data_IF_922181106967
#
_entry.id   IF_922181106967
#
_cell.length_a   1.000
_cell.length_b   1.000
_cell.length_c   1.000
_cell.angle_alpha   90.00
_cell.angle_beta   90.00
_cell.angle_gamma   90.00
#
_symmetry.space_group_name_H-M   'P 1'
#
loop_
_entity.id
_entity.type
_entity.pdbx_description
1 polymer ?
2 non-polymer ?
#
# COMPACT_ATOMS: atom_id res chain seq x y z
N UNK A 1 11.30 6.32 -3.64
CA UNK A 1 10.77 5.43 -4.71
C UNK A 1 9.76 6.21 -5.59
N UNK A 2 10.23 6.78 -6.67
CA UNK A 2 9.40 7.58 -7.64
C UNK A 2 7.86 7.37 -7.69
N UNK A 3 7.14 7.88 -6.71
CA UNK A 3 5.64 7.79 -6.58
C UNK A 3 4.80 7.01 -7.64
N UNK A 4 4.93 7.44 -8.87
CA UNK A 4 4.20 6.80 -10.01
C UNK A 4 4.39 5.29 -9.96
N UNK A 5 5.54 4.87 -9.51
CA UNK A 5 5.82 3.40 -9.40
C UNK A 5 4.72 2.87 -8.44
N UNK A 6 4.82 3.37 -7.23
CA UNK A 6 3.86 3.01 -6.13
C UNK A 6 2.48 2.82 -6.70
N UNK A 7 1.99 3.86 -7.31
CA UNK A 7 0.65 3.82 -7.92
C UNK A 7 0.57 2.71 -8.97
N UNK A 8 1.42 2.75 -9.96
CA UNK A 8 1.44 1.71 -11.05
C UNK A 8 1.57 0.29 -10.52
N UNK A 9 2.02 0.18 -9.30
CA UNK A 9 2.17 -1.15 -8.66
C UNK A 9 0.85 -1.39 -7.92
N UNK A 10 0.55 -0.56 -6.97
CA UNK A 10 -0.70 -0.66 -6.15
C UNK A 10 -1.99 -0.83 -7.02
N UNK A 11 -2.15 0.05 -7.96
CA UNK A 11 -3.32 0.09 -8.91
C UNK A 11 -4.13 -1.24 -9.07
N UNK A 12 -3.64 -2.37 -9.55
CA UNK A 12 -4.52 -3.58 -9.65
C UNK A 12 -5.09 -3.96 -8.26
N UNK A 13 -4.21 -3.97 -7.29
CA UNK A 13 -4.65 -4.31 -5.91
C UNK A 13 -5.69 -3.24 -5.48
N UNK A 14 -5.44 -2.02 -5.90
CA UNK A 14 -6.42 -0.93 -5.54
C UNK A 14 -7.77 -1.47 -6.01
N UNK A 15 -7.80 -1.99 -7.22
CA UNK A 15 -9.08 -2.57 -7.75
C UNK A 15 -9.58 -3.47 -6.61
N UNK A 16 -8.72 -4.34 -6.15
CA UNK A 16 -9.07 -5.28 -5.02
C UNK A 16 -9.68 -4.45 -3.85
N UNK A 17 -8.96 -3.57 -3.19
CA UNK A 17 -9.55 -2.75 -2.05
C UNK A 17 -10.91 -2.07 -2.41
N UNK A 18 -11.19 -1.77 -3.66
CA UNK A 18 -12.50 -1.12 -3.98
C UNK A 18 -13.54 -2.22 -4.29
N UNK A 19 -13.09 -3.31 -4.85
CA UNK A 19 -14.00 -4.44 -5.20
C UNK A 19 -13.43 -5.25 -6.37
N UNK A 20 -12.21 -5.68 -6.16
CA UNK A 20 -11.49 -6.49 -7.20
C UNK A 20 -11.43 -7.96 -6.81
N UNK A 21 -11.22 -8.83 -7.78
CA UNK A 21 -11.22 -10.31 -7.57
C UNK A 21 -9.73 -10.67 -7.35
N UNK A 22 -9.19 -9.89 -6.45
CA UNK A 22 -7.76 -9.97 -6.01
C UNK A 22 -7.63 -10.23 -4.50
N UNK A 23 -6.40 -10.30 -4.01
CA UNK A 23 -5.13 -10.10 -4.76
C UNK A 23 -4.58 -11.43 -5.38
N UNK A 24 -3.66 -11.29 -6.30
CA UNK A 24 -3.01 -12.46 -7.01
C UNK A 24 -1.63 -12.88 -6.42
N UNK A 25 -1.28 -12.39 -5.26
CA UNK A 25 0.07 -12.76 -4.65
C UNK A 25 1.01 -11.58 -4.98
N UNK A 26 0.86 -11.17 -6.23
CA UNK A 26 1.64 -10.01 -6.82
C UNK A 26 1.78 -8.91 -5.79
N UNK A 27 0.65 -8.46 -5.28
CA UNK A 27 0.64 -7.39 -4.26
C UNK A 27 1.61 -7.77 -3.16
N UNK A 28 1.21 -8.66 -2.29
CA UNK A 28 2.11 -9.09 -1.18
C UNK A 28 3.60 -8.99 -1.50
N UNK A 29 3.89 -9.49 -2.67
CA UNK A 29 5.30 -9.49 -3.17
C UNK A 29 5.81 -8.08 -3.55
N UNK A 30 5.21 -7.49 -4.54
CA UNK A 30 5.62 -6.12 -5.01
C UNK A 30 5.66 -5.19 -3.81
N UNK A 31 4.69 -5.39 -2.96
CA UNK A 31 4.55 -4.59 -1.70
C UNK A 31 5.80 -4.75 -0.90
N UNK A 32 6.09 -5.98 -0.52
CA UNK A 32 7.33 -6.23 0.27
C UNK A 32 8.46 -5.48 -0.46
N UNK A 33 8.60 -5.66 -1.75
CA UNK A 33 9.69 -4.91 -2.50
C UNK A 33 9.66 -3.44 -2.02
N UNK A 34 8.56 -2.73 -2.21
CA UNK A 34 8.58 -1.30 -1.72
C UNK A 34 8.93 -1.28 -0.23
N UNK A 35 8.48 -2.25 0.54
CA UNK A 35 8.79 -2.28 2.02
C UNK A 35 10.25 -2.69 2.36
N UNK A 36 10.91 -3.24 1.37
CA UNK A 36 12.34 -3.71 1.44
C UNK A 36 13.30 -2.67 0.83
N UNK A 37 12.78 -1.99 -0.16
CA UNK A 37 13.50 -0.91 -0.91
C UNK A 37 13.40 0.31 0.03
N UNK A 38 12.20 0.60 0.49
CA UNK A 38 12.03 1.76 1.40
C UNK A 38 12.44 1.21 2.79
N UNK A 39 13.33 1.89 3.48
CA UNK A 39 13.80 1.43 4.84
C UNK A 39 13.37 2.31 6.03
N UNK A 40 13.66 3.57 5.97
CA UNK A 40 13.29 4.51 7.08
C UNK A 40 12.24 5.52 6.65
N UNK A 41 11.51 5.96 7.65
CA UNK A 41 10.40 6.96 7.48
C UNK A 41 10.49 7.85 6.22
N UNK A 42 11.65 8.42 6.00
CA UNK A 42 11.91 9.32 4.82
C UNK A 42 11.67 8.76 3.40
N UNK A 43 12.00 7.51 3.14
CA UNK A 43 11.77 6.94 1.77
C UNK A 43 10.26 6.58 1.71
N UNK A 44 9.86 5.94 2.77
CA UNK A 44 8.44 5.47 2.97
C UNK A 44 7.52 6.68 2.76
N UNK A 45 7.67 7.73 3.52
CA UNK A 45 6.84 8.98 3.41
C UNK A 45 6.34 9.25 1.95
N UNK A 46 7.23 9.64 1.08
CA UNK A 46 6.87 9.92 -0.37
C UNK A 46 5.91 8.82 -0.88
N UNK A 47 6.38 7.61 -0.79
CA UNK A 47 5.59 6.43 -1.23
C UNK A 47 4.21 6.33 -0.49
N UNK A 48 4.23 6.34 0.81
CA UNK A 48 2.97 6.26 1.65
C UNK A 48 2.04 7.34 1.13
N UNK A 49 2.52 8.56 1.13
CA UNK A 49 1.69 9.69 0.64
C UNK A 49 1.09 9.36 -0.73
N UNK A 50 1.84 8.73 -1.59
CA UNK A 50 1.31 8.36 -2.95
C UNK A 50 0.30 7.18 -2.86
N UNK A 51 0.66 6.10 -2.22
CA UNK A 51 -0.26 4.92 -2.07
C UNK A 51 -1.56 5.42 -1.38
N UNK A 52 -1.35 6.32 -0.46
CA UNK A 52 -2.45 6.95 0.33
C UNK A 52 -3.20 7.73 -0.77
N UNK A 53 -2.48 8.60 -1.45
CA UNK A 53 -3.04 9.44 -2.56
C UNK A 53 -4.05 8.61 -3.34
N UNK A 54 -3.60 7.51 -3.84
CA UNK A 54 -4.52 6.62 -4.62
C UNK A 54 -5.64 6.17 -3.67
N UNK A 55 -5.41 5.60 -2.50
CA UNK A 55 -6.47 5.16 -1.54
C UNK A 55 -7.58 6.21 -1.45
N UNK A 56 -7.12 7.42 -1.45
CA UNK A 56 -8.03 8.61 -1.38
C UNK A 56 -8.70 8.74 -2.75
N UNK A 57 -7.90 8.65 -3.78
CA UNK A 57 -8.44 8.78 -5.17
C UNK A 57 -9.03 7.48 -5.73
N UNK A 58 -9.76 6.79 -4.89
CA UNK A 58 -10.43 5.50 -5.30
C UNK A 58 -11.93 5.75 -5.05
N UNK A 59 -12.71 4.72 -4.97
CA UNK A 59 -14.18 4.87 -4.73
C UNK A 59 -14.45 4.65 -3.22
N UNK A 60 -14.59 3.43 -2.79
CA UNK A 60 -14.85 3.18 -1.33
C UNK A 60 -13.88 2.13 -0.77
N UNK A 61 -12.61 2.50 -0.70
CA UNK A 61 -11.55 1.57 -0.16
C UNK A 61 -12.17 0.72 0.96
N UNK A 62 -12.02 -0.57 0.85
CA UNK A 62 -12.58 -1.48 1.86
C UNK A 62 -11.48 -1.94 2.82
N UNK A 63 -11.35 -1.20 3.90
CA UNK A 63 -10.34 -1.46 4.98
C UNK A 63 -9.73 -2.87 5.00
N UNK A 64 -10.60 -3.86 4.99
CA UNK A 64 -10.15 -5.29 4.99
C UNK A 64 -9.03 -5.49 3.98
N UNK A 65 -9.38 -5.39 2.72
CA UNK A 65 -8.43 -5.56 1.58
C UNK A 65 -7.07 -4.96 1.96
N UNK A 66 -7.16 -3.73 2.36
CA UNK A 66 -5.92 -3.00 2.75
C UNK A 66 -5.15 -3.61 3.96
N UNK A 67 -5.79 -3.67 5.10
CA UNK A 67 -5.12 -4.24 6.32
C UNK A 67 -4.57 -5.66 6.06
N UNK A 68 -5.43 -6.32 5.31
CA UNK A 68 -5.27 -7.70 4.86
C UNK A 68 -3.95 -7.83 4.20
N UNK A 69 -3.68 -6.95 3.26
CA UNK A 69 -2.36 -7.09 2.60
C UNK A 69 -1.21 -7.32 3.61
N UNK A 70 -0.69 -6.43 4.43
CA UNK A 70 0.36 -6.87 5.40
C UNK A 70 -0.03 -8.16 6.18
N UNK A 71 -1.22 -8.16 6.74
CA UNK A 71 -1.76 -9.32 7.53
C UNK A 71 -1.47 -10.74 6.95
N UNK A 72 -1.77 -10.86 5.69
CA UNK A 72 -1.58 -12.13 4.87
C UNK A 72 -0.29 -12.15 4.03
N UNK A 73 0.10 -11.00 3.59
CA UNK A 73 1.35 -10.89 2.76
C UNK A 73 2.58 -11.22 3.62
N UNK A 74 2.40 -10.92 4.89
CA UNK A 74 3.39 -11.13 6.01
C UNK A 74 4.56 -10.13 5.97
N UNK A 75 4.12 -8.89 5.99
CA UNK A 75 5.07 -7.72 5.96
C UNK A 75 5.12 -6.90 7.29
N UNK A 76 4.94 -7.61 8.38
CA UNK A 76 4.95 -7.06 9.80
C UNK A 76 5.06 -5.51 9.95
N UNK A 77 4.02 -4.77 9.63
CA UNK A 77 4.13 -3.27 9.77
C UNK A 77 2.88 -2.44 10.23
N UNK A 78 3.08 -1.26 10.77
CA UNK A 78 2.02 -0.19 10.86
C UNK A 78 1.19 0.23 9.62
N UNK A 79 1.75 0.35 8.44
CA UNK A 79 0.90 0.77 7.26
C UNK A 79 0.38 -0.41 6.38
N UNK A 80 -0.74 -0.12 5.76
CA UNK A 80 -1.46 -1.07 4.84
C UNK A 80 -2.23 -0.18 3.84
N UNK A 81 -2.13 -0.38 2.56
CA UNK A 81 -2.90 0.50 1.57
C UNK A 81 -4.25 1.22 1.96
N UNK A 82 -4.11 2.33 2.65
CA UNK A 82 -5.27 3.19 3.10
C UNK A 82 -5.15 4.68 2.74
N UNK A 83 -6.25 5.40 2.63
CA UNK A 83 -6.29 6.89 2.80
C UNK A 83 -5.80 7.42 4.17
N UNK A 84 -6.08 6.77 5.27
CA UNK A 84 -5.60 7.31 6.60
C UNK A 84 -4.49 6.47 7.34
N UNK A 85 -3.29 6.63 6.87
CA UNK A 85 -2.07 5.92 7.45
C UNK A 85 -1.21 6.76 8.42
N UNK A 86 -0.26 6.11 9.07
CA UNK A 86 0.63 6.84 10.03
C UNK A 86 1.88 7.32 9.24
N UNK A 87 1.68 7.49 7.95
CA UNK A 87 2.76 7.96 7.01
C UNK A 87 3.67 9.02 7.66
N UNK A 88 3.03 9.70 8.56
CA UNK A 88 3.60 10.79 9.41
C UNK A 88 5.00 10.55 9.97
N UNK A 89 5.04 9.56 10.81
CA UNK A 89 6.29 9.15 11.50
C UNK A 89 6.75 7.72 11.20
N UNK A 90 5.77 6.85 11.09
CA UNK A 90 6.02 5.40 10.81
C UNK A 90 7.02 4.79 11.84
N UNK A 91 6.77 5.09 13.09
CA UNK A 91 7.61 4.58 14.23
C UNK A 91 6.76 4.69 15.52
X LIG B 1 -3.71 -2.82 -2.48
X LIG B 1 -4.81 -2.49 -2.89
X LIG B 1 -3.58 -3.79 -1.75
X LIG B 1 -2.49 -2.00 -2.90
X LIG B 1 -1.29 -2.91 -3.17
X LIG B 1 -0.78 -3.53 -1.87
X LIG B 1 -0.69 -2.44 -0.79
X LIG B 1 0.53 -2.69 0.11
X LIG B 1 0.30 -2.02 1.47
X LIG B 1 1.62 -1.92 2.23
X LIG B 1 2.45 -0.77 1.64
X LIG B 1 3.92 -1.20 1.52
X LIG B 1 4.83 -0.08 2.02
X LIG B 1 5.08 0.94 0.90
X LIG B 1 3.84 1.82 0.71
X LIG B 1 3.42 2.50 2.02
X LIG B 1 4.58 3.33 2.60
X LIG B 1 4.58 3.19 4.12
X LIG B 1 -2.73 -1.44 -3.79
X LIG B 1 -2.25 -1.31 -2.11
X LIG B 1 -1.59 -3.70 -3.84
X LIG B 1 -0.50 -2.33 -3.63
X LIG B 1 0.18 -3.97 -2.03
X LIG B 1 -1.47 -4.30 -1.54
X LIG B 1 -1.57 -2.45 -0.19
X LIG B 1 -0.58 -1.48 -1.25
X LIG B 1 1.41 -2.29 -0.35
X LIG B 1 0.66 -3.76 0.26
X LIG B 1 -0.41 -2.60 2.04
X LIG B 1 -0.10 -1.03 1.31
X LIG B 1 2.16 -2.85 2.13
X LIG B 1 1.43 -1.73 3.27
X LIG B 1 2.07 -0.51 0.67
X LIG B 1 2.38 0.08 2.29
X LIG B 1 4.15 -1.42 0.49
X LIG B 1 4.09 -2.10 2.11
X LIG B 1 4.37 0.41 2.87
X LIG B 1 5.77 -0.49 2.35
X LIG B 1 5.29 0.41 -0.02
X LIG B 1 5.93 1.54 1.16
X LIG B 1 3.03 1.22 0.33
X LIG B 1 4.06 2.59 -0.03
X LIG B 1 3.12 1.76 2.73
X LIG B 1 2.58 3.15 1.84
X LIG B 1 4.45 4.36 2.33
X LIG B 1 5.51 2.97 2.20
X LIG B 1 3.57 3.21 4.50
X LIG B 1 5.03 2.24 4.40
X LIG B 1 5.15 3.99 4.57
#
# INVERSE_FOLDING_TARGET
LNCGQVDSKMKPCLTYVQGGPGPSGECCNGVRDLHNQAQSSGDRQTVCNCLKGIARGIHNLNLNNAASIPSKCNVNVPYTISPDIDCSRIY
PLM C1 O1 O2 C2 C3 C4 C5 C6 C7 C8 C9 CA CB CC CD CE CF CG H21 H22 H31 H32 H41 H42 H51 H52 H61 H62 H71 H72 H81 H82 H91 H92 HA1 HA2 HB1 HB2 HC1 HC2 HD1 HD2 HE1 HE2 HF1 HF2 HG1 HG2 HG3
#
